data_IF_840775655463
#
_entry.id   IF_840775655463
#
_cell.length_a   1.000
_cell.length_b   1.000
_cell.length_c   1.000
_cell.angle_alpha   90.00
_cell.angle_beta   90.00
_cell.angle_gamma   90.00
#
_symmetry.space_group_name_H-M   'P 1'
#
loop_
_entity.id
_entity.type
_entity.pdbx_description
1 polymer ?
#
# COMPACT_ATOMS: atom_id res chain seq x y z
N UNK A 1 14.29 7.05 -5.66
CA UNK A 1 12.96 6.68 -5.68
C UNK A 1 12.29 6.94 -4.64
N UNK A 2 12.94 7.71 -3.63
CA UNK A 2 12.24 8.03 -2.49
C UNK A 2 11.73 9.54 -2.54
N UNK A 3 11.57 10.27 -3.57
CA UNK A 3 11.42 11.59 -3.83
C UNK A 3 10.03 11.53 -3.68
N UNK A 4 9.08 10.84 -4.68
CA UNK A 4 8.06 10.78 -4.46
C UNK A 4 7.02 10.74 -3.19
N UNK A 5 7.71 9.79 -2.35
CA UNK A 5 7.63 9.42 -0.95
C UNK A 5 8.20 10.86 0.24
N UNK A 6 8.46 11.66 -0.57
CA UNK A 6 8.77 13.33 -0.12
C UNK A 6 8.42 14.64 -0.47
N UNK A 7 7.21 14.42 -1.53
CA UNK A 7 6.78 15.00 -2.30
C UNK A 7 7.46 15.70 -3.21
N UNK A 8 8.31 15.29 -3.66
CA UNK A 8 9.05 15.65 -4.60
C UNK A 8 8.86 14.47 -6.27
N UNK A 9 8.19 15.40 -7.10
CA UNK A 9 8.06 14.92 -8.62
C UNK A 9 9.39 13.76 -9.45
N UNK A 10 8.65 12.89 -9.60
CA UNK A 10 9.67 12.33 -10.57
C UNK A 10 10.49 12.92 -11.70
N UNK A 11 11.48 13.79 -11.72
CA UNK A 11 12.13 14.48 -12.65
C UNK A 11 12.28 13.62 -13.71
N UNK A 12 11.84 12.62 -14.34
CA UNK A 12 11.79 11.64 -15.35
C UNK A 12 10.31 11.17 -15.42
N UNK A 13 9.77 11.33 -17.09
CA UNK A 13 8.47 10.77 -17.12
C UNK A 13 8.94 9.48 -18.08
N UNK A 14 7.82 8.79 -18.47
CA UNK A 14 7.99 7.72 -18.75
C UNK A 14 8.06 7.77 -20.87
N UNK A 15 7.57 8.75 -20.86
CA UNK A 15 7.58 9.09 -22.28
C UNK A 15 9.30 9.45 -23.21
N UNK A 16 10.23 10.20 -21.78
CA UNK A 16 11.20 10.44 -21.95
C UNK A 16 12.08 9.45 -21.97
N UNK A 17 11.97 8.34 -22.05
CA UNK A 17 12.94 6.74 -22.05
C UNK A 17 12.75 6.60 -23.64
N UNK A 18 13.65 6.77 -23.91
CA UNK A 18 13.53 6.60 -25.68
C UNK A 18 14.29 4.59 -25.79
N UNK A 19 14.71 4.09 -24.46
CA UNK A 19 15.52 2.82 -24.80
C UNK A 19 14.24 2.32 -24.23
N UNK A 20 14.78 0.62 -24.87
CA UNK A 20 13.71 -0.78 -24.81
C UNK A 20 14.02 -0.93 -23.71
N UNK A 21 12.71 -2.08 -23.27
CA UNK A 21 13.15 -2.86 -22.02
C UNK A 21 14.53 -3.94 -21.94
N UNK A 22 15.30 -4.56 -20.77
CA UNK A 22 16.33 -5.31 -20.72
C UNK A 22 15.78 -6.62 -20.97
N UNK A 23 16.65 -7.46 -22.39
CA UNK A 23 16.65 -8.63 -23.03
C UNK A 23 18.05 -9.09 -23.01
N UNK A 24 17.75 -10.15 -23.04
CA UNK A 24 19.24 -11.31 -22.93
C UNK A 24 19.68 -11.50 -24.59
N UNK A 25 19.09 -10.70 -25.23
CA UNK A 25 19.64 -10.62 -26.74
C UNK A 25 20.38 -9.41 -27.10
N UNK A 26 21.61 -9.67 -28.06
CA UNK A 26 22.67 -10.67 -28.00
C UNK A 26 24.09 -10.50 -26.85
N UNK A 27 23.38 -10.92 -25.95
CA UNK A 27 24.50 -11.61 -24.87
C UNK A 27 25.46 -12.63 -24.96
N UNK A 28 26.46 -12.40 -25.55
CA UNK A 28 27.36 -14.05 -25.54
C UNK A 28 27.07 -14.94 -24.04
N UNK A 29 27.52 -16.23 -24.49
CA UNK A 29 27.43 -16.77 -22.47
C UNK A 29 28.38 -16.83 -21.69
N UNK A 30 29.34 -15.63 -22.27
CA UNK A 30 30.67 -15.60 -20.94
C UNK A 30 29.91 -14.22 -20.30
N UNK A 31 29.32 -13.40 -20.73
CA UNK A 31 28.97 -12.25 -20.37
C UNK A 31 27.33 -12.48 -19.82
N UNK A 32 26.24 -13.49 -19.65
CA UNK A 32 25.07 -13.97 -19.66
C UNK A 32 25.43 -13.56 -17.81
N UNK A 33 26.59 -14.62 -17.11
CA UNK A 33 26.60 -14.76 -15.64
C UNK A 33 27.29 -13.23 -14.85
N UNK A 34 27.46 -12.17 -15.73
CA UNK A 34 27.81 -11.00 -15.25
C UNK A 34 26.56 -10.05 -15.36
N UNK A 35 25.09 -10.35 -15.52
CA UNK A 35 24.04 -9.41 -15.38
C UNK A 35 23.01 -10.05 -14.69
N UNK A 36 22.23 -9.48 -14.44
CA UNK A 36 20.98 -9.45 -13.30
C UNK A 36 20.02 -10.32 -14.67
N UNK A 37 18.98 -11.61 -14.33
CA UNK A 37 18.11 -11.71 -15.14
C UNK A 37 17.33 -10.70 -15.78
N UNK A 38 17.05 -10.64 -16.78
CA UNK A 38 16.29 -9.22 -17.84
C UNK A 38 15.20 -9.56 -17.37
N UNK A 39 14.44 -10.28 -17.52
CA UNK A 39 13.26 -10.31 -17.17
C UNK A 39 12.87 -9.81 -15.63
N UNK A 40 13.62 -10.14 -14.98
CA UNK A 40 13.61 -9.16 -13.35
C UNK A 40 13.98 -8.11 -13.71
N UNK A 41 14.61 -7.72 -14.52
CA UNK A 41 14.61 -6.00 -14.31
C UNK A 41 13.99 -5.50 -14.96
N UNK A 42 13.48 -6.25 -16.13
CA UNK A 42 12.09 -5.77 -17.08
C UNK A 42 10.37 -5.87 -16.23
N UNK A 43 10.42 -6.14 -15.17
CA UNK A 43 9.30 -6.66 -14.08
C UNK A 43 9.69 -5.75 -13.45
N UNK A 44 10.90 -5.06 -12.83
CA UNK A 44 11.13 -4.47 -11.47
C UNK A 44 10.85 -2.76 -12.06
N UNK A 45 10.86 -2.70 -13.25
CA UNK A 45 10.94 -1.19 -14.19
C UNK A 45 9.47 -1.06 -14.43
N UNK A 46 9.04 -1.94 -14.82
CA UNK A 46 7.72 -1.56 -15.21
C UNK A 46 6.69 -1.48 -13.70
N UNK A 47 6.84 -2.36 -13.02
CA UNK A 47 6.51 -1.99 -11.77
C UNK A 47 6.39 -0.84 -10.68
N UNK A 48 7.77 -0.12 -11.36
CA UNK A 48 8.36 1.26 -11.20
C UNK A 48 7.21 2.43 -11.82
N UNK A 49 7.28 1.98 -12.92
CA UNK A 49 6.03 3.54 -14.07
C UNK A 49 4.81 2.76 -13.51
N UNK A 50 4.45 1.90 -12.90
CA UNK A 50 3.04 1.38 -12.60
C UNK A 50 2.77 2.74 -11.42
N UNK A 51 3.77 2.32 -10.20
CA UNK A 51 4.20 2.83 -9.16
C UNK A 51 4.02 4.70 -9.38
N UNK A 52 4.68 5.15 -10.51
CA UNK A 52 4.59 6.41 -10.39
C UNK A 52 3.45 6.79 -11.56
N UNK A 53 2.98 6.27 -11.86
CA UNK A 53 1.73 6.69 -12.89
C UNK A 53 0.26 6.36 -11.32
N UNK A 54 0.46 5.81 -10.50
CA UNK A 54 -0.29 5.39 -9.20
C UNK A 54 0.09 7.08 -8.24
N UNK A 55 1.12 7.26 -8.23
CA UNK A 55 1.63 8.69 -7.34
C UNK A 55 1.11 9.62 -8.01
N UNK A 56 0.97 9.66 -9.56
CA UNK A 56 0.12 11.38 -9.84
C UNK A 56 -1.33 10.96 -9.50
N UNK A 57 -1.75 9.50 -9.76
CA UNK A 57 -3.17 9.45 -9.53
C UNK A 57 -3.82 9.91 -7.74
N UNK A 58 -2.65 9.76 -6.61
CA UNK A 58 -2.88 9.91 -5.29
C UNK A 58 -2.84 11.67 -5.09
N UNK A 59 -1.95 12.15 -5.49
CA UNK A 59 -1.26 13.30 -5.88
C UNK A 59 -2.80 14.18 -6.70
N UNK A 60 -3.14 13.93 -7.37
CA UNK A 60 -5.24 14.42 -7.81
C UNK A 60 -5.79 13.99 -7.34
N UNK A 61 -5.95 12.65 -6.04
CA UNK A 61 -7.27 12.51 -5.09
C UNK A 61 -7.35 13.95 -4.04
N UNK A 62 -5.77 14.29 -3.80
CA UNK A 62 -5.73 15.09 -2.67
C UNK A 62 -6.12 16.70 -3.22
N UNK A 63 -6.36 17.01 -4.31
CA UNK A 63 -6.85 18.11 -4.97
C UNK A 63 -8.25 18.42 -5.32
N UNK A 64 -8.88 17.18 -4.90
CA UNK A 64 -10.45 17.09 -5.77
C UNK A 64 -11.24 16.27 -4.42
N UNK A 65 -12.30 16.93 -3.89
CA UNK A 65 -13.67 16.72 -2.88
C UNK A 65 -14.62 16.19 -3.56
N UNK A 66 -15.03 15.18 -3.39
CA UNK A 66 -15.95 14.55 -3.40
C UNK A 66 -16.66 13.82 -4.78
N UNK A 67 -16.35 13.53 -6.10
CA UNK A 67 -16.45 12.86 -7.16
C UNK A 67 -15.64 11.61 -7.42
N UNK A 68 -16.37 10.54 -6.45
CA UNK A 68 -16.42 9.04 -5.85
C UNK A 68 -16.28 8.37 -8.14
N UNK A 69 -17.42 8.69 -8.72
CA UNK A 69 -17.58 8.00 -9.70
C UNK A 69 -16.42 8.40 -10.85
N UNK A 70 -16.24 9.74 -11.01
CA UNK A 70 -14.74 10.12 -11.68
C UNK A 70 -13.53 9.73 -11.11
N UNK A 71 -13.13 9.60 -9.93
CA UNK A 71 -11.75 8.55 -9.59
C UNK A 71 -12.06 7.19 -10.11
N UNK A 72 -13.09 6.65 -9.83
CA UNK A 72 -13.12 5.04 -9.80
C UNK A 72 -12.83 5.13 -11.62
N UNK A 73 -13.24 5.76 -12.42
CA UNK A 73 -12.99 6.06 -13.89
C UNK A 73 -11.67 5.85 -13.94
N UNK A 74 -10.38 6.77 -13.24
CA UNK A 74 -9.58 6.79 -13.09
C UNK A 74 -8.82 5.62 -12.64
N UNK A 75 -8.83 5.55 -11.56
CA UNK A 75 -8.28 3.94 -10.77
C UNK A 75 -8.67 2.85 -11.71
N UNK A 76 -9.55 2.64 -12.95
CA UNK A 76 -10.37 1.18 -13.15
C UNK A 76 -8.75 1.17 -13.73
N UNK A 77 -7.91 1.84 -15.17
CA UNK A 77 -7.36 1.66 -15.93
C UNK A 77 -6.08 1.12 -15.42
N UNK A 78 -5.20 1.67 -14.40
CA UNK A 78 -4.70 1.71 -13.78
C UNK A 78 -4.12 0.16 -13.16
N UNK A 79 -5.40 0.13 -12.23
CA UNK A 79 -5.44 -1.47 -11.79
C UNK A 79 -5.64 -2.77 -12.49
N UNK A 80 -5.95 -2.33 -13.46
CA UNK A 80 -6.29 -3.35 -15.27
C UNK A 80 -4.99 -3.85 -15.42
N UNK A 81 -4.27 -2.75 -15.40
CA UNK A 81 -3.12 -2.45 -15.86
C UNK A 81 -2.17 -3.19 -15.15
N UNK A 82 -2.06 -2.82 -14.02
CA UNK A 82 -1.58 -3.87 -12.80
C UNK A 82 -1.98 -5.42 -12.63
N UNK A 83 -3.20 -5.77 -12.88
CA UNK A 83 -3.48 -6.88 -13.15
C UNK A 83 -3.34 -7.62 -14.34
N UNK A 84 -3.32 -7.02 -15.83
CA UNK A 84 -2.65 -7.55 -16.94
C UNK A 84 -1.08 -8.02 -16.56
N UNK A 85 -0.19 -7.02 -16.03
CA UNK A 85 1.17 -7.03 -15.86
C UNK A 85 1.14 -8.64 -14.93
N UNK A 86 0.77 -8.59 -13.53
CA UNK A 86 0.33 -9.69 -12.80
C UNK A 86 0.44 -10.93 -13.47
N UNK A 87 -0.60 -10.75 -14.50
CA UNK A 87 -0.65 -12.54 -15.44
C UNK A 87 0.33 -12.47 -16.60
N UNK A 88 0.58 -11.37 -16.85
CA UNK A 88 1.81 -11.58 -18.04
C UNK A 88 3.09 -11.72 -17.51
N UNK A 89 3.54 -11.80 -15.96
CA UNK A 89 4.42 -12.11 -15.90
C UNK A 89 5.11 -13.88 -16.35
N UNK A 90 6.54 -14.23 -16.51
CA UNK A 90 7.08 -15.21 -16.99
C UNK A 90 6.75 -16.45 -16.01
N UNK A 91 6.49 -17.18 -16.62
CA UNK A 91 6.23 -18.60 -15.51
C UNK A 91 6.87 -19.02 -13.98
N UNK A 92 8.37 -18.62 -14.33
CA UNK A 92 9.32 -18.65 -12.99
C UNK A 92 9.14 -17.57 -12.36
N UNK A 93 8.59 -16.44 -12.14
CA UNK A 93 8.29 -15.55 -11.31
C UNK A 93 6.54 -15.40 -11.00
N UNK A 94 5.67 -16.02 -11.22
CA UNK A 94 4.29 -16.31 -11.35
C UNK A 94 4.45 -17.28 -10.23
N UNK A 95 3.85 -16.52 -9.01
CA UNK A 95 3.35 -17.35 -7.73
C UNK A 95 2.13 -16.96 -7.12
N UNK A 96 1.22 -17.52 -6.81
CA UNK A 96 0.18 -17.67 -5.63
C UNK A 96 0.55 -17.07 -4.43
N UNK A 97 0.67 -15.72 -4.13
CA UNK A 97 1.63 -15.54 -3.16
C UNK A 97 -0.06 -15.18 -1.57
N UNK A 98 -1.04 -15.39 -1.85
CA UNK A 98 -2.33 -14.80 -1.30
C UNK A 98 -2.34 -15.49 0.32
N UNK A 99 -1.75 -16.50 0.30
CA UNK A 99 -1.39 -17.58 1.62
C UNK A 99 0.00 -16.92 2.27
N UNK A 100 0.99 -16.17 1.39
CA UNK A 100 2.12 -15.82 1.97
C UNK A 100 2.97 -16.47 1.10
N UNK A 101 4.30 -16.07 1.60
CA UNK A 101 5.54 -17.07 0.62
C UNK A 101 5.19 -18.36 0.30
N UNK A 102 5.23 -18.84 -0.91
CA UNK A 102 5.15 -20.27 -1.25
C UNK A 102 6.66 -20.96 -1.22
N UNK A 103 7.05 -22.27 -0.76
CA UNK A 103 8.10 -23.15 -0.80
C UNK A 103 8.64 -23.05 -1.86
N UNK A 104 8.31 -23.30 -3.35
CA UNK A 104 9.08 -22.82 -4.30
C UNK A 104 9.72 -21.53 -4.61
N UNK A 105 9.04 -20.87 -4.85
CA UNK A 105 9.53 -19.30 -4.22
C UNK A 105 10.52 -19.18 -3.18
N UNK A 106 10.20 -19.74 -1.90
CA UNK A 106 11.47 -19.54 -1.05
C UNK A 106 12.44 -20.47 -1.55
N UNK A 107 12.91 -21.16 -2.43
CA UNK A 107 14.05 -22.04 -2.63
C UNK A 107 14.60 -21.48 -4.03
N UNK A 108 13.89 -20.19 -4.35
CA UNK A 108 14.97 -19.63 -5.59
C UNK A 108 15.93 -18.96 -5.24
N UNK A 109 16.80 -18.73 -5.68
CA UNK A 109 18.11 -18.09 -5.39
C UNK A 109 17.60 -16.64 -5.91
N UNK A 110 16.95 -15.81 -6.29
CA UNK A 110 16.44 -14.30 -6.44
C UNK A 110 15.09 -14.09 -5.39
N UNK A 111 14.61 -15.46 -4.56
CA UNK A 111 13.52 -15.14 -3.41
C UNK A 111 13.31 -13.79 -3.17
N UNK A 112 14.32 -13.08 -2.69
CA UNK A 112 14.21 -11.71 -1.92
C UNK A 112 14.17 -10.72 -3.22
N UNK A 113 14.63 -11.34 -3.85
CA UNK A 113 14.26 -10.18 -5.12
C UNK A 113 12.58 -10.11 -5.86
N UNK A 114 12.73 -11.51 -5.62
CA UNK A 114 11.42 -11.96 -6.09
C UNK A 114 9.83 -11.16 -4.98
N UNK A 115 10.10 -11.63 -3.99
CA UNK A 115 9.68 -10.93 -2.73
C UNK A 115 9.31 -9.41 -2.49
N UNK A 116 10.43 -8.92 -2.86
CA UNK A 116 10.42 -7.51 -2.90
C UNK A 116 9.52 -7.03 -4.35
N UNK A 117 9.50 -7.47 -5.37
CA UNK A 117 8.37 -7.75 -6.83
C UNK A 117 7.30 -7.34 -6.26
N UNK A 118 6.64 -8.56 -5.65
CA UNK A 118 5.33 -8.61 -4.91
C UNK A 118 4.75 -7.95 -3.50
N UNK A 119 5.78 -7.18 -3.28
CA UNK A 119 5.80 -6.40 -1.69
C UNK A 119 5.35 -4.87 -2.95
N UNK A 120 6.15 -4.74 -3.54
CA UNK A 120 6.11 -3.42 -4.55
C UNK A 120 4.60 -3.47 -5.53
N UNK A 121 3.74 -4.69 -5.70
CA UNK A 121 3.02 -5.17 -6.36
C UNK A 121 1.80 -4.81 -5.68
N UNK A 122 1.54 -5.21 -4.77
CA UNK A 122 0.42 -5.30 -3.83
C UNK A 122 0.19 -3.83 -3.26
N UNK A 123 1.28 -3.09 -2.65
CA UNK A 123 1.84 -2.06 -2.28
C UNK A 123 1.00 -0.65 -3.20
N UNK A 124 1.22 -0.95 -4.65
CA UNK A 124 0.94 -0.04 -5.86
C UNK A 124 -1.20 -0.08 -5.30
N UNK A 125 -1.53 -2.09 -5.11
CA UNK A 125 -2.68 -1.41 -4.43
C UNK A 125 -3.34 -1.25 -3.75
N UNK A 126 -2.52 -1.19 -2.24
CA UNK A 126 -2.95 -0.46 -1.43
C UNK A 126 -2.79 1.00 -1.44
N UNK A 127 -1.83 1.44 -2.08
CA UNK A 127 -1.88 2.79 -1.91
C UNK A 127 -3.09 3.89 -3.62
N UNK A 128 -3.28 2.70 -4.17
CA UNK A 128 -4.12 3.24 -5.09
C UNK A 128 -5.89 3.21 -4.58
N UNK A 129 -6.18 2.27 -4.02
CA UNK A 129 -7.22 1.62 -3.30
C UNK A 129 -7.53 2.28 -1.86
N UNK A 130 -6.47 2.29 -0.87
CA UNK A 130 -6.68 3.70 0.29
C UNK A 130 -7.81 4.30 -0.17
N UNK A 131 -7.78 5.23 -0.72
CA UNK A 131 -8.47 5.89 -1.09
C UNK A 131 -10.08 5.64 -0.92
N UNK A 132 -10.51 4.58 -1.51
CA UNK A 132 -11.94 4.05 -1.49
C UNK A 132 -12.17 3.56 -0.45
N UNK A 133 -11.11 2.51 0.47
CA UNK A 133 -11.33 1.94 1.83
C UNK A 133 -11.76 2.95 2.77
N UNK A 134 -11.04 3.97 2.75
CA UNK A 134 -11.41 5.22 3.97
C UNK A 134 -12.51 5.57 3.58
N UNK A 135 -12.75 5.93 2.26
CA UNK A 135 -13.86 6.30 2.04
C UNK A 135 -15.29 5.71 2.27
N UNK A 136 -14.84 4.22 2.42
CA UNK A 136 -16.60 3.23 2.47
C UNK A 136 -16.26 3.27 4.14
N UNK A 137 -15.28 3.41 5.01
CA UNK A 137 -15.55 3.21 6.42
C UNK A 137 -16.46 4.33 6.54
N UNK A 138 -16.45 5.92 6.03
CA UNK A 138 -16.90 6.88 6.55
C UNK A 138 -18.77 6.57 5.93
N UNK A 139 -18.82 5.86 4.78
CA UNK A 139 -20.10 5.58 4.29
C UNK A 139 -20.52 4.53 5.68
N UNK A 140 -20.29 3.73 5.94
CA UNK A 140 -20.59 2.53 7.01
C UNK A 140 -20.81 3.55 8.05
N UNK A 141 -20.04 4.15 8.27
CA UNK A 141 -20.12 4.51 9.50
C UNK A 141 -20.94 6.01 10.11
N UNK A 142 -21.50 7.02 8.68
CA UNK A 142 -22.47 7.98 8.55
C UNK A 142 -23.58 7.14 7.78
N UNK A 143 -23.68 5.87 8.28
CA UNK A 143 -25.27 5.50 7.45
C UNK A 143 -25.63 6.09 5.59
N UNK A 144 -25.07 6.48 5.18
CA UNK A 144 -25.49 6.91 4.22
C UNK A 144 -25.65 6.25 2.98
N UNK A 145 -26.50 5.65 2.74
CA UNK A 145 -27.65 4.60 1.34
C UNK A 145 -27.80 4.94 0.07
N UNK A 146 -26.61 5.43 -0.67
CA UNK A 146 -26.10 5.35 -2.03
C UNK A 146 -26.11 3.88 -2.32
N UNK A 147 -26.48 3.41 -3.32
CA UNK A 147 -26.67 1.67 -3.28
C UNK A 147 -25.61 1.21 -4.40
N UNK A 148 -25.75 2.41 -5.69
CA UNK A 148 -25.11 1.96 -6.92
C UNK A 148 -23.57 2.36 -6.39
N UNK A 149 -22.77 3.23 -5.89
CA UNK A 149 -21.55 3.73 -5.41
C UNK A 149 -21.23 3.06 -4.36
N UNK A 150 -21.92 2.05 -3.99
CA UNK A 150 -21.30 0.95 -2.49
C UNK A 150 -20.69 -0.24 -3.10
N UNK A 151 -21.31 -0.99 -3.85
CA UNK A 151 -20.93 -2.39 -4.58
C UNK A 151 -19.78 -2.25 -5.37
N UNK A 152 -19.34 -0.94 -5.95
CA UNK A 152 -18.25 -0.66 -6.25
C UNK A 152 -17.16 -0.25 -5.46
N UNK A 153 -17.50 0.10 -4.51
CA UNK A 153 -16.60 0.84 -3.42
C UNK A 153 -16.00 -0.44 -2.41
N UNK A 154 -17.17 -1.33 -2.11
CA UNK A 154 -16.99 -2.84 -1.85
C UNK A 154 -15.47 -3.84 -2.14
N UNK A 155 -16.22 -3.41 -3.64
CA UNK A 155 -14.77 -4.53 -4.74
C UNK A 155 -13.76 -4.07 -4.59
N UNK A 156 -13.49 -2.80 -4.47
CA UNK A 156 -12.29 -1.87 -4.38
C UNK A 156 -11.55 -2.11 -2.65
N UNK A 157 -12.65 -1.87 -1.64
CA UNK A 157 -11.90 -2.30 -0.31
C UNK A 157 -12.07 -3.95 -0.26
N UNK A 158 -12.41 -4.36 -0.65
CA UNK A 158 -11.84 -5.88 -0.64
C UNK A 158 -10.38 -6.10 -1.40
N UNK A 159 -10.53 -5.81 -2.31
CA UNK A 159 -9.08 -5.56 -3.27
C UNK A 159 -8.16 -5.05 -2.09
N UNK A 160 -8.39 -4.00 -1.71
CA UNK A 160 -7.36 -3.22 -0.36
C UNK A 160 -6.74 -4.51 0.11
N UNK A 161 -8.07 -4.78 1.10
CA UNK A 161 -7.74 -5.98 2.13
C UNK A 161 -6.75 -7.15 2.18
N UNK A 162 -7.03 -7.82 0.70
CA UNK A 162 -6.58 -8.81 0.22
C UNK A 162 -4.74 -8.58 0.08
N UNK A 163 -4.51 -7.46 -0.77
CA UNK A 163 -3.43 -6.75 -1.18
C UNK A 163 -2.67 -6.97 0.56
N UNK A 164 -3.06 -5.89 1.31
CA UNK A 164 -2.82 -5.82 2.80
C UNK A 164 -2.59 -7.12 3.48
N UNK A 165 -3.39 -7.93 3.24
CA UNK A 165 -3.16 -9.18 3.89
C UNK A 165 -1.94 -9.79 2.97
N UNK A 166 -1.96 -10.23 1.83
CA UNK A 166 -0.83 -10.35 0.99
C UNK A 166 0.90 -10.04 1.72
N UNK A 167 0.43 -8.72 1.64
CA UNK A 167 2.14 -8.20 2.14
C UNK A 167 2.25 -8.81 3.23
N UNK A 168 1.04 -8.54 4.56
CA UNK A 168 1.73 -8.82 5.52
C UNK A 168 2.48 -10.33 5.94
N UNK A 169 1.25 -11.08 5.16
CA UNK A 169 2.15 -12.65 4.96
C UNK A 169 3.59 -12.90 4.40
N UNK A 170 3.46 -12.18 3.58
CA UNK A 170 4.85 -12.17 2.68
C UNK A 170 5.92 -11.78 3.73
N UNK A 171 5.99 -10.77 4.53
CA UNK A 171 6.74 -10.12 5.47
C UNK A 171 7.04 -11.09 6.69
N UNK A 172 6.14 -11.41 7.25
CA UNK A 172 6.01 -12.55 7.86
C UNK A 172 6.89 -13.85 7.07
N UNK A 173 6.45 -14.12 6.17
CA UNK A 173 7.14 -15.60 5.18
C UNK A 173 9.33 -15.26 5.47
N UNK A 174 9.41 -13.69 4.95
CA UNK A 174 10.47 -13.16 5.12
C UNK A 174 10.96 -13.39 6.23
N UNK A 175 10.09 -12.79 7.57
CA UNK A 175 10.88 -12.91 8.69
C UNK A 175 11.49 -14.36 9.07
N UNK A 176 10.60 -15.29 9.44
CA UNK A 176 11.03 -16.39 9.26
C UNK A 176 12.22 -17.77 8.44
N UNK A 177 12.00 -16.70 7.44
CA UNK A 177 13.54 -16.85 6.84
C UNK A 177 14.88 -16.22 7.52
N UNK A 178 14.90 -15.34 8.25
CA UNK A 178 15.42 -14.25 8.32
C UNK A 178 15.87 -13.32 7.33
N UNK A 179 15.22 -13.17 6.22
CA UNK A 179 15.30 -12.34 4.83
C UNK A 179 14.76 -11.25 4.99
N UNK A 180 14.01 -10.55 5.76
CA UNK A 180 13.53 -8.90 6.07
C UNK A 180 14.59 -8.55 6.05
N UNK A 181 14.89 -7.13 5.59
CA UNK A 181 15.71 -6.16 5.34
C UNK A 181 15.52 -5.24 6.87
N UNK A 182 16.33 -5.61 7.77
CA UNK A 182 15.95 -5.47 9.16
C UNK A 182 15.96 -3.30 9.45
N UNK A 183 17.21 -3.36 8.89
CA UNK A 183 16.75 -2.08 8.14
C UNK A 183 16.04 -1.16 6.87
N UNK A 184 15.74 -2.19 6.32
CA UNK A 184 15.05 -1.21 5.19
C UNK A 184 13.59 -0.87 5.39
N UNK A 185 13.68 0.86 4.91
CA UNK A 185 12.21 1.48 4.79
C UNK A 185 11.19 0.75 3.78
N UNK A 186 11.79 0.32 2.91
CA UNK A 186 10.97 -0.45 2.05
C UNK A 186 10.11 -1.72 2.83
N UNK A 187 10.76 -2.07 3.23
CA UNK A 187 9.83 -3.68 4.10
C UNK A 187 9.32 -2.85 5.05
N UNK A 188 9.55 -2.16 6.35
CA UNK A 188 8.95 -0.93 6.91
C UNK A 188 7.75 -0.62 6.64
N UNK A 189 7.81 -0.11 5.38
CA UNK A 189 6.37 0.91 5.12
C UNK A 189 5.57 -0.25 4.08
N UNK A 190 6.03 -1.44 3.91
CA UNK A 190 5.40 -2.31 3.23
C UNK A 190 4.00 -3.06 4.43
N UNK A 191 5.00 -3.23 5.37
CA UNK A 191 4.46 -3.99 6.80
C UNK A 191 3.25 -2.98 7.20
N UNK A 192 4.10 -2.23 7.14
CA UNK A 192 2.52 -0.45 8.37
C UNK A 192 2.11 -0.52 7.33
N UNK A 193 1.52 -0.85 5.94
CA UNK A 193 0.82 -0.05 5.27
C UNK A 193 -0.23 -1.10 5.72
N UNK A 194 0.20 -2.62 5.40
CA UNK A 194 -0.76 -3.53 5.48
C UNK A 194 -1.46 -4.16 6.89
N UNK A 195 -0.54 -3.72 7.72
CA UNK A 195 -1.24 -3.68 9.16
C UNK A 195 -2.39 -2.45 9.35
N UNK A 196 -1.84 -1.40 8.87
CA UNK A 196 -2.89 -0.18 8.82
C UNK A 196 -4.37 -0.74 8.29
N UNK A 197 -4.46 -1.06 7.23
CA UNK A 197 -5.31 -1.84 6.74
C UNK A 197 -6.17 -2.75 7.26
N UNK A 198 -5.56 -3.71 7.32
CA UNK A 198 -6.02 -4.65 8.93
C UNK A 198 -6.73 -4.46 10.18
N UNK A 199 -6.10 -3.62 10.49
CA UNK A 199 -6.42 -2.83 12.00
C UNK A 199 -7.76 -2.29 11.28
N UNK A 200 -7.71 -1.23 10.97
CA UNK A 200 -8.92 -0.51 10.20
C UNK A 200 -9.95 -1.47 9.92
N UNK A 201 -9.95 -2.36 9.54
CA UNK A 201 -10.70 -3.34 8.90
C UNK A 201 -11.79 -4.06 9.85
N UNK A 202 -10.72 -4.74 10.76
CA UNK A 202 -11.50 -5.42 12.03
C UNK A 202 -11.73 -4.47 13.24
N UNK A 203 -11.03 -3.22 13.27
CA UNK A 203 -12.43 -2.27 14.00
C UNK A 203 -13.39 -2.00 13.94
N UNK A 204 -13.90 -1.87 12.13
CA UNK A 204 -14.76 -1.32 11.65
C UNK A 204 -16.28 -2.68 11.57
N UNK A 205 -15.39 -3.77 11.33
CA UNK A 205 -16.07 -4.97 11.94
C UNK A 205 -16.57 -5.40 12.90
N UNK A 206 -15.77 -5.00 13.99
CA UNK A 206 -16.16 -5.29 15.68
C UNK A 206 -17.31 -3.92 15.55
N UNK A 207 -17.78 -3.41 15.16
CA UNK A 207 -18.56 -2.51 14.82
C UNK A 207 -20.27 -2.61 14.31
N UNK A 208 -19.40 -2.74 12.95
CA UNK A 208 -20.43 -3.30 12.16
C UNK A 208 -20.34 -4.61 11.31
N UNK A 209 -20.70 -5.54 11.91
CA UNK A 209 -20.65 -7.07 11.30
C UNK A 209 -20.30 -7.70 9.94
N UNK A 210 -19.35 -8.00 9.26
CA UNK A 210 -19.41 -8.25 7.99
C UNK A 210 -19.60 -6.56 6.73
N UNK A 211 -18.70 -5.79 7.30
CA UNK A 211 -18.83 -4.82 6.78
C UNK A 211 -17.38 -5.11 5.41
N UNK A 212 -16.71 -5.91 6.02
CA UNK A 212 -15.16 -6.15 4.96
C UNK A 212 -15.18 -7.53 4.95
N UNK A 213 -14.87 -8.08 3.95
CA UNK A 213 -14.07 -9.61 3.86
C UNK A 213 -12.95 -9.75 5.12
N UNK A 214 -13.60 -9.65 6.31
CA UNK A 214 -12.42 -9.95 7.19
C UNK A 214 -12.48 -12.04 7.08
N UNK A 215 -11.43 -12.60 7.67
CA UNK A 215 -10.99 -14.12 7.81
C UNK A 215 -10.56 -14.39 9.26
N UNK A 216 -10.91 -15.69 9.58
CA UNK A 216 -10.54 -16.08 11.35
C UNK A 216 -8.71 -15.49 11.44
N UNK A 217 -8.25 -16.01 10.21
CA UNK A 217 -6.55 -15.52 10.26
C UNK A 217 -5.95 -14.46 10.55
N UNK A 218 -7.05 -13.22 10.31
CA UNK A 218 -6.53 -11.54 9.65
C UNK A 218 -6.06 -10.66 10.95
N UNK A 219 -6.08 -11.80 12.50
CA UNK A 219 -6.07 -11.47 13.62
C UNK A 219 -4.71 -11.95 14.55
N UNK A 220 -4.35 -13.44 13.98
CA UNK A 220 -3.11 -13.70 14.05
C UNK A 220 -2.18 -13.25 12.96
N UNK A 221 -2.73 -13.29 12.13
CA UNK A 221 -1.37 -12.17 10.94
C UNK A 221 -1.15 -10.84 11.13
N UNK A 222 -1.97 -10.06 11.57
CA UNK A 222 -1.62 -9.01 12.24
C UNK A 222 -0.93 -8.81 13.43
N UNK A 223 -1.39 -9.75 14.17
CA UNK A 223 -0.43 -10.05 15.58
C UNK A 223 0.94 -9.99 15.54
N UNK A 224 1.24 -11.20 14.55
CA UNK A 224 2.45 -11.85 14.09
C UNK A 224 3.05 -10.83 12.88
N UNK A 225 2.36 -9.95 12.15
CA UNK A 225 3.20 -9.14 11.37
C UNK A 225 3.40 -7.76 12.18
N UNK A 226 2.75 -7.45 13.36
CA UNK A 226 3.50 -6.40 14.48
C UNK A 226 4.31 -6.86 14.99
N UNK A 227 4.76 -8.21 15.31
CA UNK A 227 5.87 -8.43 15.99
C UNK A 227 7.30 -8.03 15.06
N UNK A 228 6.90 -8.53 13.58
CA UNK A 228 7.74 -8.59 12.85
C UNK A 228 7.84 -7.05 12.77
N UNK A 229 7.55 -5.81 12.92
CA UNK A 229 7.40 -4.42 12.92
C UNK A 229 8.38 -3.86 14.01
N UNK A 230 7.93 -4.38 15.13
CA UNK A 230 8.45 -4.33 16.35
C UNK A 230 9.78 -4.82 16.60
N UNK A 231 9.94 -6.32 16.07
CA UNK A 231 11.44 -6.45 15.65
C UNK A 231 12.62 -5.54 14.67
N UNK A 232 11.90 -5.18 13.73
CA UNK A 232 12.79 -4.22 12.70
C UNK A 232 12.84 -2.94 13.80
N UNK A 233 11.96 -2.42 14.64
CA UNK A 233 11.94 -1.64 15.16
C UNK A 233 12.97 -1.11 16.49
N UNK A 234 13.23 -2.34 17.12
CA UNK A 234 14.41 -2.65 18.20
C UNK A 234 16.02 -3.06 17.37
N UNK A 235 15.58 -3.58 16.08
CA UNK A 235 16.84 -3.70 15.41
C UNK A 235 17.43 -2.30 15.15
N UNK A 236 16.85 -1.11 15.04
CA UNK A 236 17.27 0.34 14.90
C UNK A 236 16.90 1.16 13.54
N UNK A 237 15.98 0.17 12.73
CA UNK A 237 14.69 0.72 11.86
C UNK A 237 14.48 2.08 12.23
N UNK A 238 14.36 3.01 11.93
CA UNK A 238 13.92 4.69 12.82
C UNK A 238 12.58 4.65 11.41
N UNK A 239 12.09 4.12 10.62
CA UNK A 239 11.16 4.06 10.16
C UNK A 239 10.41 3.44 10.85
N UNK A 240 10.32 2.30 10.93
CA UNK A 240 9.57 1.16 11.74
C UNK A 240 9.30 1.93 13.31
N UNK A 241 9.86 2.78 13.61
CA UNK A 241 9.79 3.36 14.97
C UNK A 241 8.63 4.50 15.09
N UNK A 242 8.34 5.05 13.52
CA UNK A 242 7.84 6.51 13.33
C UNK A 242 6.62 5.46 12.80
N UNK A 243 6.61 4.62 12.28
CA UNK A 243 5.47 3.31 12.27
C UNK A 243 4.62 2.76 13.40
N UNK A 244 5.01 2.33 14.19
CA UNK A 244 4.73 1.67 15.50
C UNK A 244 4.03 2.78 16.33
N UNK A 245 4.61 4.24 16.19
CA UNK A 245 4.09 5.22 16.93
C UNK A 245 2.59 5.62 16.30
N UNK A 246 2.88 5.82 14.90
CA UNK A 246 1.42 5.59 14.19
C UNK A 246 0.20 4.52 14.25
N UNK A 247 0.69 2.98 14.09
CA UNK A 247 -0.06 2.35 14.65
C UNK A 247 -0.48 2.03 15.78
N UNK A 248 -0.06 2.96 16.80
CA UNK A 248 -0.41 3.04 18.38
C UNK A 248 -1.68 3.54 18.29
N UNK A 249 -1.39 4.72 17.41
CA UNK A 249 -2.43 5.84 17.73
C UNK A 249 -4.13 5.27 16.88
N UNK A 250 -3.75 4.45 15.76
CA UNK A 250 -4.84 3.79 14.93
C UNK A 250 -5.31 2.97 15.96
N UNK A 251 -4.58 2.53 16.85
CA UNK A 251 -4.91 1.32 18.26
C UNK A 251 -6.22 1.86 19.03
N UNK A 252 -5.47 3.33 19.36
CA UNK A 252 -5.79 3.72 20.58
C UNK A 252 -6.96 4.40 20.35
N UNK A 253 -6.86 5.15 19.10
CA UNK A 253 -8.61 5.54 18.29
C UNK A 253 -9.59 4.58 18.48
N UNK A 254 -9.41 3.15 18.03
CA UNK A 254 -10.44 2.46 18.09
C UNK A 254 -11.10 1.98 19.68
N UNK A 255 -9.59 2.41 20.65
CA UNK A 255 -10.33 2.02 22.32
C UNK A 255 -11.64 3.55 22.53
N UNK A 256 -11.38 4.48 21.82
CA UNK A 256 -12.05 5.63 22.42
C UNK A 256 -13.12 5.62 21.94
N UNK A 257 -13.24 5.06 20.35
CA UNK A 257 -14.42 5.05 19.79
C UNK A 257 -15.46 3.47 20.23
N UNK A 258 -14.48 2.63 20.91
CA UNK A 258 -15.22 1.28 21.60
C UNK A 258 -15.72 2.25 22.71
N UNK A 259 -15.12 3.37 23.61
CA UNK A 259 -15.44 3.60 25.19
C UNK A 259 -16.85 4.45 25.10
N UNK A 260 -17.42 5.29 23.99
CA UNK A 260 -17.99 6.05 23.60
C UNK A 260 -19.41 5.65 23.84
N UNK A 261 -19.87 4.48 23.83
CA UNK A 261 -21.07 3.82 24.00
C UNK A 261 -21.74 3.33 24.64
N UNK A 262 -21.06 3.73 26.12
CA UNK A 262 -22.09 3.68 27.67
C UNK A 262 -22.93 5.01 27.91
N UNK A 263 -23.18 6.37 26.77
CA UNK A 263 -23.97 7.39 26.88
C UNK A 263 -24.09 7.89 25.34
N UNK A 264 -25.71 7.78 25.14
CA UNK A 264 -25.91 7.79 23.68
C UNK A 264 -26.30 9.16 23.54
N UNK A 265 -25.38 9.33 22.40
CA UNK A 265 -25.25 11.12 21.68
C UNK A 265 -25.76 11.37 20.21
N UNK A 266 -26.43 12.10 20.17
CA UNK A 266 -26.61 13.12 18.56
C UNK A 266 -24.97 13.00 18.14
N UNK A 267 -25.81 13.59 16.34
CA UNK A 267 -24.40 13.74 15.85
C UNK A 267 -23.36 14.50 15.84
N UNK A 268 -22.20 14.50 16.71
CA UNK A 268 -21.03 15.92 17.07
C UNK A 268 -19.77 15.42 15.84
N UNK A 269 -20.27 14.75 14.39
CA UNK A 269 -19.48 14.00 13.01
C UNK A 269 -19.72 15.55 12.35
N UNK A 270 -20.17 16.27 12.47
CA UNK A 270 -20.36 17.46 11.69
C UNK A 270 -18.55 18.92 11.63
N UNK A 271 -17.56 18.08 12.91
CA UNK A 271 -16.68 19.23 12.70
C UNK A 271 -15.24 18.14 12.90
N UNK A 272 -15.12 17.28 12.30
CA UNK A 272 -14.07 16.24 12.16
C UNK A 272 -13.80 16.68 10.35
N UNK A 273 -12.88 17.19 9.99
CA UNK A 273 -12.11 17.48 9.25
C UNK A 273 -11.22 16.32 9.05
N UNK A 274 -11.50 14.81 8.31
CA UNK A 274 -10.75 14.09 8.13
C UNK A 274 -9.71 14.17 6.85
N UNK A 275 -9.78 15.64 6.55
CA UNK A 275 -8.57 15.92 5.38
C UNK A 275 -7.59 16.85 6.46
N UNK A 276 -7.74 17.14 7.43
CA UNK A 276 -6.61 17.83 8.61
C UNK A 276 -6.01 16.31 9.11
N UNK A 277 -6.79 15.83 9.07
CA UNK A 277 -5.75 14.06 10.33
C UNK A 277 -5.06 13.63 8.93
N UNK A 278 -5.22 13.58 7.54
CA UNK A 278 -4.80 12.87 7.05
C UNK A 278 -3.73 13.78 6.71
N UNK A 279 -3.80 15.08 6.75
CA UNK A 279 -2.22 15.89 6.88
C UNK A 279 -1.61 15.88 7.84
N UNK A 280 -1.81 15.81 9.10
CA UNK A 280 -1.49 15.53 10.25
C UNK A 280 -0.04 13.86 10.14
N UNK A 281 -1.19 12.94 10.04
CA UNK A 281 -0.74 11.61 9.71
C UNK A 281 0.44 11.44 8.85
N UNK A 282 0.25 12.41 7.54
CA UNK A 282 1.57 12.28 6.53
C UNK A 282 2.24 13.57 7.07
N UNK A 283 2.54 14.27 8.01
CA UNK A 283 3.48 14.88 7.92
C UNK A 283 3.45 16.37 7.22
N UNK A 284 2.38 16.95 6.62
CA UNK A 284 2.15 17.71 6.04
C UNK A 284 1.66 19.29 7.02
N UNK A 285 2.41 20.21 7.04
CA UNK A 285 2.10 21.77 7.80
C UNK A 285 1.74 22.50 6.53
N UNK A 286 0.28 22.74 6.21
CA UNK A 286 0.03 23.96 5.25
C UNK A 286 0.29 24.78 4.74
N UNK A 287 0.98 25.98 6.23
CA UNK A 287 1.90 26.92 6.13
C UNK A 287 3.04 27.18 5.23
N UNK A 288 3.52 25.95 5.04
CA UNK A 288 5.01 25.87 4.42
C UNK A 288 4.97 26.41 2.18
N UNK A 289 3.19 26.14 2.03
CA UNK A 289 3.37 26.38 0.51
C UNK A 289 3.54 27.10 0.12
N UNK A 290 3.60 28.98 1.00
CA UNK A 290 3.99 30.04 0.98
C UNK A 290 5.33 30.47 0.28
N UNK A 291 6.27 29.90 0.07
CA UNK A 291 7.56 30.77 0.12
C UNK A 291 8.35 30.17 -0.75
N UNK A 292 7.89 29.83 -1.74
CA UNK A 292 9.46 29.74 -3.18
C UNK A 292 8.55 29.81 -4.72
N UNK A 293 7.71 31.63 -4.83
CA UNK A 293 7.32 31.59 -5.91
C UNK A 293 8.29 33.13 -6.16
N UNK A 294 8.48 33.91 -5.46
CA UNK A 294 9.21 34.89 -6.04
C UNK A 294 10.23 35.24 -5.59
N UNK A 295 11.04 34.55 -6.38
CA UNK A 295 12.72 35.14 -7.35
C UNK A 295 13.03 34.40 -8.30
N UNK A 296 12.26 34.46 -9.79
CA UNK A 296 13.50 34.33 -11.20
C UNK A 296 12.17 35.15 -11.96
N UNK A 297 12.41 36.24 -12.08
CA UNK A 297 11.90 37.43 -12.95
C UNK A 297 13.66 38.00 -13.10
#
# INVERSE_FOLDING_TARGET
MTSSELGAWSSFQPEQIKVDYPSEEPLGPEDAGNFFEADFLRARIQITMMKAEADVFIDAWQSIRDDIPHFERRARPILLKLESWKKELPACMSFDCELGMPDAMAQMTNMRSLASLYLRCNHCFILLLRPFFLRQITHIMSNEAGNASRESLEAFSDRCLRAARTNVCIMIGLWHRERVAKFGFWDSIHLFSGLTILSLAMTVNKRRTASFDEKESDFETYSTGKNVLNYMMRAGNLASKGHEKMLMEIEQMEQVLGTRQTEGFEPLMEQWDMDEWMAQVMGYDPSTSSFVLNEFE
#
